data_IF_116644611258
#
_entry.id   IF_116644611258
#
_cell.length_a   1.000
_cell.length_b   1.000
_cell.length_c   1.000
_cell.angle_alpha   90.00
_cell.angle_beta   90.00
_cell.angle_gamma   90.00
#
_symmetry.space_group_name_H-M   'P 1'
#
loop_
_entity.id
_entity.type
_entity.pdbx_description
1 polymer ?
#
# COMPACT_ATOMS: atom_id res chain seq x y z
N UNK A 1 34.87 -2.87 32.69
CA UNK A 1 34.93 -4.06 31.93
C UNK A 1 34.60 -3.68 30.43
N UNK A 2 34.89 -3.49 29.32
CA UNK A 2 34.30 -3.35 27.77
C UNK A 2 34.22 -4.09 26.99
N UNK A 3 33.33 -5.38 27.05
CA UNK A 3 32.88 -6.15 26.55
C UNK A 3 32.89 -5.79 25.36
N UNK A 4 33.70 -5.59 24.07
CA UNK A 4 33.12 -5.18 22.52
C UNK A 4 32.53 -6.60 22.02
N UNK A 5 31.69 -6.89 22.23
CA UNK A 5 30.97 -7.70 21.34
C UNK A 5 30.41 -7.57 20.16
N UNK A 6 31.39 -8.41 19.38
CA UNK A 6 31.60 -7.90 18.10
C UNK A 6 30.03 -8.21 17.10
N UNK A 7 29.41 -7.50 16.27
CA UNK A 7 27.98 -7.44 15.81
C UNK A 7 27.76 -8.89 15.33
N UNK A 8 29.15 -9.75 14.63
CA UNK A 8 28.68 -10.45 14.33
C UNK A 8 28.03 -12.22 15.10
N UNK A 9 28.28 -11.88 16.47
CA UNK A 9 27.92 -12.64 17.33
C UNK A 9 26.45 -11.82 18.08
N UNK A 10 25.86 -10.75 17.70
CA UNK A 10 25.16 -9.76 18.43
C UNK A 10 23.47 -10.49 17.22
N UNK A 11 24.43 -10.78 16.00
CA UNK A 11 23.00 -11.12 15.03
C UNK A 11 22.38 -12.45 15.03
N UNK A 12 22.93 -13.34 16.51
CA UNK A 12 22.26 -14.63 16.64
C UNK A 12 21.09 -14.48 17.66
N UNK A 13 21.44 -13.74 18.03
CA UNK A 13 20.35 -13.10 19.97
C UNK A 13 19.03 -13.12 19.31
N UNK A 14 18.48 -13.11 20.40
CA UNK A 14 16.65 -13.08 20.09
C UNK A 14 16.57 -11.80 20.24
N UNK A 15 15.49 -11.43 20.11
CA UNK A 15 15.02 -9.65 20.03
C UNK A 15 14.94 -9.19 21.49
N UNK A 16 15.02 -10.26 22.43
CA UNK A 16 14.57 -10.01 23.93
C UNK A 16 16.40 -9.59 24.65
N UNK A 17 16.99 -10.32 24.16
CA UNK A 17 18.36 -10.73 24.60
C UNK A 17 19.30 -9.37 23.87
N UNK A 18 18.77 -9.06 22.52
CA UNK A 18 19.55 -7.47 22.14
C UNK A 18 19.33 -6.29 22.63
N UNK A 19 18.19 -6.58 22.94
CA UNK A 19 17.03 -5.31 23.99
C UNK A 19 18.11 -5.07 25.35
N UNK A 20 18.04 -6.04 25.98
CA UNK A 20 18.70 -6.40 27.14
C UNK A 20 20.58 -5.73 26.67
N UNK A 21 21.11 -6.53 26.08
CA UNK A 21 22.04 -5.45 25.49
C UNK A 21 22.40 -4.26 25.21
N UNK A 22 21.65 -3.65 24.31
CA UNK A 22 21.32 -2.51 23.98
C UNK A 22 21.45 -1.48 25.56
N UNK A 23 20.12 -2.30 25.83
CA UNK A 23 20.02 -1.35 27.51
C UNK A 23 21.34 -0.89 28.43
N UNK A 24 22.26 -1.90 27.93
CA UNK A 24 23.62 -1.77 29.28
C UNK A 24 24.25 -0.50 28.49
N UNK A 25 24.09 -0.27 26.83
CA UNK A 25 25.37 0.47 26.46
C UNK A 25 24.70 2.06 26.63
N UNK A 26 25.76 3.11 26.68
CA UNK A 26 25.65 4.08 26.38
C UNK A 26 25.16 4.94 25.41
N UNK A 27 24.59 6.28 25.62
CA UNK A 27 24.11 7.01 24.01
C UNK A 27 25.17 7.17 22.85
N UNK A 28 26.27 6.78 23.27
CA UNK A 28 27.27 6.94 22.32
C UNK A 28 27.73 5.87 21.96
N UNK A 29 27.66 4.43 22.81
CA UNK A 29 27.95 3.24 21.93
C UNK A 29 26.96 2.59 21.29
N UNK A 30 25.61 2.86 21.76
CA UNK A 30 24.11 3.19 20.92
C UNK A 30 24.68 3.36 19.21
N UNK A 31 24.72 4.97 19.42
CA UNK A 31 24.98 5.76 17.95
C UNK A 31 25.57 4.92 17.20
N UNK A 32 27.02 4.52 17.30
CA UNK A 32 28.32 4.21 17.22
C UNK A 32 27.86 2.04 16.68
N UNK A 33 27.19 1.80 17.31
CA UNK A 33 26.71 0.31 17.26
C UNK A 33 25.67 0.25 15.92
N UNK A 34 24.81 1.03 16.00
CA UNK A 34 23.47 1.84 14.73
C UNK A 34 24.55 1.87 13.57
N UNK A 35 25.08 2.94 13.76
CA UNK A 35 26.11 3.47 12.23
C UNK A 35 26.80 2.46 11.28
N UNK A 36 27.77 1.31 12.59
CA UNK A 36 27.96 0.22 11.91
C UNK A 36 26.75 -1.02 11.33
N UNK A 37 25.89 -0.70 11.77
CA UNK A 37 24.56 -1.70 11.57
C UNK A 37 23.91 -1.31 10.24
N UNK A 38 23.79 0.22 9.98
CA UNK A 38 23.58 0.58 8.53
C UNK A 38 24.63 0.94 7.92
N UNK A 39 25.77 0.89 8.00
CA UNK A 39 26.55 0.57 7.50
C UNK A 39 26.74 -0.74 6.31
N UNK A 40 26.33 -1.74 7.76
CA UNK A 40 26.55 -3.28 6.79
C UNK A 40 25.39 -3.30 5.90
N UNK A 41 24.36 -2.86 6.78
CA UNK A 41 23.24 -3.10 5.57
C UNK A 41 22.85 -2.36 4.31
N UNK A 42 23.71 -1.49 4.30
CA UNK A 42 24.30 -0.82 2.92
C UNK A 42 25.46 -1.90 1.80
N UNK A 43 25.92 -2.37 2.27
CA UNK A 43 26.79 -3.46 1.59
C UNK A 43 26.56 -4.41 2.01
N UNK A 44 25.03 -5.34 1.98
CA UNK A 44 24.43 -6.66 2.26
C UNK A 44 24.07 -6.94 0.79
N UNK A 45 24.61 -7.98 -0.10
CA UNK A 45 23.68 -8.46 -1.20
C UNK A 45 22.31 -8.35 -1.07
N UNK A 46 21.54 -8.62 -1.79
CA UNK A 46 20.04 -8.76 -1.77
C UNK A 46 19.38 -9.78 -2.70
N UNK A 47 20.16 -10.07 -3.33
CA UNK A 47 20.26 -11.51 -4.86
C UNK A 47 20.39 -12.60 -3.98
N UNK A 48 20.96 -12.78 -2.73
CA UNK A 48 21.02 -14.42 -2.36
C UNK A 48 20.60 -14.41 -0.97
N UNK A 49 19.56 -15.86 -0.42
CA UNK A 49 19.19 -16.39 0.31
C UNK A 49 20.15 -15.43 1.93
N UNK A 50 21.54 -15.96 1.75
CA UNK A 50 22.19 -15.45 2.58
C UNK A 50 22.40 -14.12 3.28
N UNK A 51 22.25 -13.16 2.12
CA UNK A 51 22.19 -11.80 2.02
C UNK A 51 21.01 -11.15 2.77
N UNK A 52 19.28 -11.76 2.30
CA UNK A 52 18.54 -11.87 3.10
C UNK A 52 18.60 -12.05 4.17
N UNK A 53 18.44 -13.20 4.70
CA UNK A 53 18.71 -13.31 6.29
C UNK A 53 19.84 -12.16 7.03
N UNK A 54 20.70 -12.26 6.39
CA UNK A 54 21.48 -11.35 6.86
C UNK A 54 21.08 -9.43 7.23
N UNK A 55 20.19 -9.45 6.30
CA UNK A 55 19.37 -8.12 6.21
C UNK A 55 18.43 -8.31 7.72
N UNK A 56 17.33 -9.45 7.46
CA UNK A 56 16.70 -9.72 8.39
C UNK A 56 16.96 -9.32 10.16
N UNK A 57 18.22 -10.21 10.23
CA UNK A 57 19.14 -9.54 11.33
C UNK A 57 19.54 -8.88 11.63
N UNK A 58 20.22 -8.17 10.82
CA UNK A 58 20.43 -6.54 10.79
C UNK A 58 18.96 -5.61 11.05
N UNK A 59 18.46 -5.77 10.69
CA UNK A 59 16.77 -5.40 10.90
C UNK A 59 16.41 -5.47 12.16
N UNK A 60 16.77 -6.41 12.78
CA UNK A 60 15.96 -7.21 13.81
C UNK A 60 16.90 -6.01 14.81
N UNK A 61 18.28 -5.86 14.94
CA UNK A 61 19.26 -5.78 15.36
C UNK A 61 18.99 -4.03 15.45
N UNK A 62 18.40 -3.07 14.40
CA UNK A 62 18.54 -1.49 14.43
C UNK A 62 17.17 -1.16 15.28
N UNK A 63 16.30 -2.25 15.07
CA UNK A 63 15.24 -2.22 15.94
C UNK A 63 14.88 -1.94 17.52
N UNK A 64 16.04 -3.30 17.93
CA UNK A 64 16.35 -3.59 19.35
C UNK A 64 17.40 -1.72 19.43
N UNK A 65 18.04 -1.52 19.24
CA UNK A 65 18.85 0.07 19.13
C UNK A 65 17.66 1.14 19.38
N UNK A 66 16.88 1.04 17.82
CA UNK A 66 15.66 2.42 17.95
C UNK A 66 14.83 2.18 19.23
N UNK A 67 14.33 1.00 19.84
CA UNK A 67 13.47 1.33 21.25
C UNK A 67 14.26 1.19 22.04
N UNK A 68 15.91 1.11 22.57
CA UNK A 68 16.18 1.80 23.69
C UNK A 68 17.24 2.97 23.68
N UNK A 69 16.89 3.94 22.65
CA UNK A 69 17.58 4.80 22.36
C UNK A 69 16.84 6.21 22.07
N UNK A 70 16.95 7.22 23.06
CA UNK A 70 16.35 8.91 22.69
C UNK A 70 16.11 8.95 21.44
N UNK A 71 15.13 9.32 20.80
CA UNK A 71 15.34 9.45 19.57
C UNK A 71 15.72 10.68 18.69
N UNK A 72 16.45 11.49 19.94
CA UNK A 72 16.69 12.36 19.44
C UNK A 72 18.93 11.99 18.79
N UNK A 73 18.79 11.32 19.71
CA UNK A 73 19.76 10.68 19.27
C UNK A 73 20.23 9.75 18.12
N UNK A 74 19.18 9.45 17.58
CA UNK A 74 19.71 9.09 16.18
C UNK A 74 18.53 10.24 15.29
N UNK A 75 18.55 11.16 15.48
CA UNK A 75 18.32 11.73 14.43
C UNK A 75 18.80 12.14 13.03
N UNK A 76 20.36 12.37 13.38
CA UNK A 76 21.07 12.34 12.10
C UNK A 76 20.96 10.80 11.50
N UNK A 77 20.45 9.60 11.69
CA UNK A 77 20.39 8.60 10.97
C UNK A 77 19.28 8.56 9.91
N UNK A 78 18.37 9.81 10.15
CA UNK A 78 17.17 9.51 9.63
C UNK A 78 17.28 9.58 7.89
N UNK A 79 17.90 10.92 7.29
CA UNK A 79 18.38 10.89 6.14
C UNK A 79 18.77 9.74 5.27
N UNK A 80 18.71 8.77 3.69
CA UNK A 80 19.47 8.17 3.42
C UNK A 80 19.01 7.21 4.53
N UNK A 81 18.36 6.59 5.51
CA UNK A 81 18.46 5.04 5.99
C UNK A 81 18.06 4.21 5.02
N UNK A 82 18.74 3.30 5.41
CA UNK A 82 18.84 1.96 4.44
C UNK A 82 17.90 0.60 4.65
N UNK A 83 16.90 1.05 5.97
CA UNK A 83 16.08 0.29 6.16
C UNK A 83 14.66 1.05 6.55
N UNK A 84 14.56 1.79 5.93
CA UNK A 84 13.42 2.70 6.14
C UNK A 84 12.41 3.17 4.54
N UNK A 85 10.84 2.98 4.18
CA UNK A 85 10.40 3.30 3.30
C UNK A 85 11.07 2.32 2.04
N UNK A 86 11.78 1.51 2.86
CA UNK A 86 11.93 0.50 0.99
C UNK A 86 11.44 -0.68 1.08
N UNK A 87 10.92 -1.25 -0.07
CA UNK A 87 10.75 -2.50 -0.40
C UNK A 87 11.67 -3.23 -1.31
N UNK A 88 12.40 -4.61 -0.78
CA UNK A 88 13.11 -4.71 -0.97
C UNK A 88 12.87 -6.41 -1.71
N UNK A 89 12.71 -6.49 -3.20
CA UNK A 89 12.41 -7.98 -3.74
C UNK A 89 13.53 -8.42 -4.18
N UNK A 90 13.19 -9.80 -3.53
CA UNK A 90 14.32 -11.07 -3.73
C UNK A 90 13.62 -12.39 -4.50
N UNK A 91 14.60 -12.85 -4.80
CA UNK A 91 13.94 -14.56 -4.97
C UNK A 91 13.47 -15.36 -4.16
N UNK A 92 12.47 -16.09 -4.02
CA UNK A 92 11.78 -17.07 -3.39
C UNK A 92 11.49 -18.72 -3.85
N UNK A 93 12.57 -19.55 -4.07
CA UNK A 93 12.24 -20.77 -5.20
C UNK A 93 11.98 -19.76 -6.48
N UNK A 94 10.61 -19.91 -7.00
CA UNK A 94 10.60 -19.70 -8.37
C UNK A 94 9.40 -18.44 -8.27
N UNK A 95 9.47 -17.86 -6.94
CA UNK A 95 8.47 -16.74 -7.01
C UNK A 95 8.96 -15.32 -6.30
N UNK A 96 8.94 -14.38 -6.63
CA UNK A 96 9.36 -13.22 -6.07
C UNK A 96 8.75 -12.95 -4.94
N UNK A 97 9.63 -12.83 -3.65
CA UNK A 97 8.85 -11.92 -2.38
C UNK A 97 9.44 -10.50 -1.91
N UNK A 98 9.04 -10.35 -1.08
CA UNK A 98 9.73 -8.65 -0.74
C UNK A 98 9.86 -8.71 0.91
N UNK A 99 11.15 -8.11 1.30
CA UNK A 99 10.89 -7.56 2.37
C UNK A 99 10.60 -6.09 2.59
N UNK A 100 9.63 -5.29 3.15
CA UNK A 100 8.75 -4.40 3.22
C UNK A 100 8.99 -3.71 4.79
N UNK A 101 9.68 -2.41 4.99
CA UNK A 101 9.64 -1.30 5.74
C UNK A 101 8.39 -0.44 5.52
N UNK A 102 8.11 -0.49 7.25
CA UNK A 102 7.01 0.57 7.76
C UNK A 102 7.95 2.20 7.74
N UNK A 103 7.21 3.32 7.67
CA UNK A 103 8.14 4.06 7.21
C UNK A 103 9.28 5.02 8.65
N UNK A 104 8.20 4.80 9.65
CA UNK A 104 8.82 5.17 10.83
C UNK A 104 10.05 4.35 11.83
N UNK A 105 10.25 2.67 11.17
CA UNK A 105 10.75 1.70 11.59
C UNK A 105 11.95 0.64 10.81
N UNK A 106 13.02 0.71 11.27
CA UNK A 106 14.26 -0.01 10.82
C UNK A 106 13.27 -1.69 10.35
N UNK A 107 12.28 -2.18 10.85
CA UNK A 107 11.94 -3.39 10.47
C UNK A 107 11.36 -3.66 9.60
N UNK A 108 12.30 -4.90 9.38
CA UNK A 108 11.57 -5.53 7.83
C UNK A 108 11.12 -6.48 8.06
N UNK A 109 9.49 -6.57 7.42
CA UNK A 109 8.47 -7.52 7.71
C UNK A 109 8.61 -8.44 6.17
N UNK A 110 9.04 -9.82 6.16
CA UNK A 110 9.28 -10.47 4.88
C UNK A 110 7.18 -10.76 4.85
N UNK A 111 7.19 -10.25 3.60
CA UNK A 111 5.75 -10.53 2.63
C UNK A 111 5.09 -12.37 2.95
N UNK A 112 5.76 -13.10 2.58
CA UNK A 112 5.72 -14.35 2.74
C UNK A 112 5.48 -14.84 4.32
N UNK A 113 6.24 -14.68 5.30
CA UNK A 113 5.96 -14.66 7.13
C UNK A 113 5.63 -14.19 7.44
N UNK A 114 5.71 -13.01 7.21
CA UNK A 114 5.10 -12.18 8.42
C UNK A 114 3.55 -11.09 8.05
N UNK A 115 3.06 -11.61 6.33
CA UNK A 115 2.27 -10.88 5.92
C UNK A 115 0.92 -10.26 6.98
N UNK A 116 0.44 -10.96 7.96
CA UNK A 116 -0.80 -10.51 8.59
C UNK A 116 -0.06 -9.51 9.42
N UNK A 117 1.23 -9.67 10.11
CA UNK A 117 2.19 -8.41 11.19
C UNK A 117 1.75 -7.06 10.42
N UNK A 118 2.25 -7.56 9.20
CA UNK A 118 2.98 -6.41 8.17
C UNK A 118 1.34 -5.53 7.78
N UNK A 119 0.30 -6.18 7.25
CA UNK A 119 -0.88 -5.26 7.09
C UNK A 119 -1.29 -4.82 8.94
N UNK A 120 -1.30 -5.51 9.20
CA UNK A 120 -1.89 -5.00 10.86
C UNK A 120 -1.26 -3.42 11.17
N UNK A 121 0.20 -3.42 11.47
CA UNK A 121 1.18 -2.51 11.64
C UNK A 121 1.18 -1.11 10.47
N UNK A 122 0.67 -1.55 8.83
CA UNK A 122 0.42 -0.52 7.83
C UNK A 122 -0.69 -0.04 7.87
N UNK A 123 -1.67 -0.65 8.21
CA UNK A 123 -3.44 -0.25 9.47
C UNK A 123 -3.02 0.79 9.96
N UNK A 124 -2.34 0.07 11.25
CA UNK A 124 -2.62 1.21 12.69
C UNK A 124 -1.20 2.62 12.40
N UNK A 125 -0.42 2.39 11.43
CA UNK A 125 0.28 3.81 11.06
C UNK A 125 -0.94 4.75 10.82
N UNK A 126 -2.36 4.09 10.35
CA UNK A 126 -2.96 4.92 9.81
C UNK A 126 -2.46 6.52 8.73
N UNK A 127 -1.02 5.50 7.71
CA UNK A 127 -0.70 6.62 6.43
C UNK A 127 -1.15 5.57 5.38
N UNK A 128 -2.35 6.23 4.42
CA UNK A 128 -3.07 5.40 3.36
C UNK A 128 -2.02 5.57 2.32
N UNK A 129 -1.00 6.10 1.79
CA UNK A 129 0.46 5.93 1.07
C UNK A 129 1.11 4.79 1.12
N UNK A 130 1.34 4.03 2.20
CA UNK A 130 2.03 2.77 3.34
C UNK A 130 1.09 1.96 2.65
N UNK A 131 0.08 1.81 2.84
CA UNK A 131 -1.18 0.68 2.79
C UNK A 131 -0.88 0.40 1.41
N UNK A 132 -1.39 1.87 0.43
CA UNK A 132 -1.28 1.61 -1.01
C UNK A 132 -0.22 1.00 -1.44
N UNK A 133 0.94 1.64 -1.08
CA UNK A 133 2.17 0.72 -1.42
C UNK A 133 2.47 -1.13 -1.26
N UNK A 134 2.03 -1.42 0.23
CA UNK A 134 1.90 -2.76 0.83
C UNK A 134 1.02 -3.70 -0.20
N UNK A 135 -0.10 -2.93 -0.53
CA UNK A 135 -1.03 -3.77 -1.15
C UNK A 135 -0.64 -3.86 -2.89
N UNK A 136 0.16 -2.77 -3.51
CA UNK A 136 1.02 -3.07 -4.86
C UNK A 136 1.88 -3.80 -4.81
N UNK A 137 2.94 -4.12 -3.74
CA UNK A 137 3.50 -5.17 -3.89
C UNK A 137 3.00 -6.23 -3.39
N UNK A 138 2.18 -6.27 -2.81
CA UNK A 138 1.42 -8.02 -2.42
C UNK A 138 0.61 -8.50 -3.73
N UNK A 139 0.25 -7.27 -4.11
CA UNK A 139 -0.19 -7.72 -5.83
C UNK A 139 0.56 -7.36 -6.89
N UNK A 140 1.91 -7.82 -6.62
CA UNK A 140 3.08 -7.73 -8.00
C UNK A 140 2.79 -9.13 -8.38
N UNK A 141 2.96 -9.32 -9.66
CA UNK A 141 3.28 -10.58 -10.64
C UNK A 141 2.11 -11.22 -10.55
N UNK A 142 2.43 -12.47 -10.90
CA UNK A 142 0.74 -13.25 -11.23
C UNK A 142 0.17 -14.22 -9.71
N UNK A 143 -0.80 -13.50 -9.50
CA UNK A 143 -1.32 -14.00 -8.11
C UNK A 143 -3.04 -14.91 -8.88
N UNK A 144 -2.78 -16.10 -7.77
CA UNK A 144 -3.93 -16.88 -7.43
C UNK A 144 -4.99 -15.97 -6.90
N UNK A 145 -6.62 -16.12 -7.90
CA UNK A 145 -7.68 -15.21 -7.02
C UNK A 145 -7.82 -15.65 -5.72
N UNK A 146 -7.48 -16.80 -5.35
CA UNK A 146 -7.65 -17.38 -3.82
C UNK A 146 -6.67 -16.44 -3.10
N UNK A 147 -5.74 -15.85 -3.36
CA UNK A 147 -5.21 -14.64 -2.54
C UNK A 147 -6.01 -13.50 -2.20
N UNK A 148 -6.80 -12.72 -3.03
CA UNK A 148 -7.58 -12.38 -3.03
C UNK A 148 -8.67 -12.52 -1.47
N UNK A 149 -9.12 -13.56 -1.56
CA UNK A 149 -9.97 -13.83 -0.32
C UNK A 149 -9.10 -13.87 1.01
N UNK A 150 -7.80 -14.21 0.96
CA UNK A 150 -6.89 -14.27 1.89
C UNK A 150 -6.76 -13.04 2.35
N UNK A 151 -6.51 -11.40 1.75
CA UNK A 151 -6.23 -10.32 1.76
C UNK A 151 -7.76 -9.78 1.92
N UNK A 152 -8.83 -10.00 1.93
CA UNK A 152 -9.87 -9.86 2.14
C UNK A 152 -10.31 -10.17 3.87
N UNK A 153 -10.18 -11.32 4.27
CA UNK A 153 -9.84 -11.45 5.24
C UNK A 153 -8.76 -10.65 6.38
N UNK A 154 -7.36 -10.94 6.32
CA UNK A 154 -6.58 -9.86 6.58
C UNK A 154 -7.01 -8.48 7.14
N UNK A 155 -7.18 -7.96 6.07
CA UNK A 155 -7.64 -6.48 6.00
C UNK A 155 -8.96 -6.16 6.70
N UNK A 156 -9.99 -7.18 6.93
CA UNK A 156 -11.08 -7.02 7.33
C UNK A 156 -11.01 -7.52 9.13
N UNK A 157 -9.74 -8.52 9.63
CA UNK A 157 -9.53 -8.34 10.26
C UNK A 157 -8.84 -7.71 10.92
N UNK A 158 -7.98 -7.12 10.40
CA UNK A 158 -7.32 -6.19 10.91
C UNK A 158 -7.88 -4.56 11.29
N UNK A 159 -8.95 -4.28 9.81
CA UNK A 159 -9.93 -3.29 10.08
C UNK A 159 -10.70 -3.05 11.35
N UNK A 160 -11.31 -4.25 11.82
CA UNK A 160 -12.08 -4.68 13.07
C UNK A 160 -11.65 -4.42 14.17
N UNK A 161 -9.75 -4.54 14.20
CA UNK A 161 -9.40 -4.20 15.53
C UNK A 161 -8.72 -2.82 15.91
N UNK A 162 -8.91 -2.48 14.53
CA UNK A 162 -8.03 -0.88 14.73
C UNK A 162 -9.01 0.16 14.32
N UNK A 163 -10.55 -0.02 14.09
CA UNK A 163 -11.51 1.10 13.62
C UNK A 163 -11.44 2.20 14.07
N UNK A 164 -11.94 1.79 15.53
CA UNK A 164 -11.66 2.90 16.63
C UNK A 164 -10.98 4.31 16.34
N UNK A 165 -9.37 3.79 16.00
CA UNK A 165 -8.49 4.81 16.08
C UNK A 165 -8.11 4.98 14.82
N UNK A 166 -8.60 4.86 13.51
CA UNK A 166 -8.33 4.97 12.45
C UNK A 166 -9.08 6.41 12.26
N UNK A 167 -8.63 7.40 10.94
CA UNK A 167 -9.06 8.31 10.82
C UNK A 167 -10.11 8.35 9.44
N UNK A 168 -11.04 8.86 8.94
CA UNK A 168 -12.15 8.93 8.38
C UNK A 168 -11.45 8.29 6.82
N UNK A 169 -10.55 9.24 6.45
CA UNK A 169 -9.88 8.90 5.30
C UNK A 169 -9.28 7.75 5.18
N UNK A 170 -9.12 6.87 6.32
CA UNK A 170 -8.36 5.97 6.02
C UNK A 170 -9.60 4.59 6.23
N UNK A 171 -10.59 4.96 6.86
CA UNK A 171 -11.90 3.98 7.10
C UNK A 171 -12.62 3.67 5.87
N UNK A 172 -12.65 5.17 5.03
CA UNK A 172 -13.19 4.72 3.57
C UNK A 172 -12.36 4.28 2.85
N UNK A 173 -10.84 4.43 2.73
CA UNK A 173 -10.55 3.40 1.94
C UNK A 173 -9.96 2.09 2.08
N UNK A 174 -9.98 1.67 3.35
CA UNK A 174 -9.91 0.30 3.77
C UNK A 174 -11.41 -0.33 3.49
N UNK A 175 -12.83 0.23 3.60
CA UNK A 175 -14.13 0.04 3.31
C UNK A 175 -13.84 -0.54 1.76
N UNK A 176 -13.65 0.47 0.70
CA UNK A 176 -13.09 0.33 0.12
C UNK A 176 -12.55 -0.95 -1.00
N UNK A 177 -10.77 -0.86 -0.37
CA UNK A 177 -10.33 -2.15 -0.68
C UNK A 177 -10.45 -3.06 -0.30
N UNK A 178 -11.59 -3.69 0.78
CA UNK A 178 -11.98 -4.51 1.61
C UNK A 178 -13.53 -5.11 0.81
N UNK A 179 -13.94 -4.41 0.33
CA UNK A 179 -14.98 -4.52 -0.84
C UNK A 179 -14.33 -4.91 -2.45
N UNK A 180 -13.87 -4.13 -2.28
CA UNK A 180 -12.82 -4.73 -4.10
C UNK A 180 -12.58 -5.78 -4.19
N UNK A 181 -11.62 -6.52 -2.77
CA UNK A 181 -11.51 -7.80 -3.17
C UNK A 181 -12.43 -8.82 -2.20
N UNK A 182 -13.39 -8.52 -2.12
CA UNK A 182 -14.78 -9.43 -1.49
C UNK A 182 -15.52 -9.46 -3.17
N UNK A 183 -15.26 -8.67 -4.01
CA UNK A 183 -16.03 -8.13 -4.89
C UNK A 183 -15.27 -9.21 -6.08
N UNK A 184 -14.10 -9.25 -6.13
CA UNK A 184 -13.24 -10.40 -7.10
C UNK A 184 -13.00 -11.47 -6.67
N UNK A 185 -12.61 -11.95 -5.47
CA UNK A 185 -12.73 -13.28 -4.77
C UNK A 185 -14.47 -13.85 -5.13
N UNK A 186 -15.69 -13.20 -5.07
CA UNK A 186 -16.66 -13.66 -5.26
C UNK A 186 -16.92 -13.67 -6.52
N UNK A 187 -16.78 -13.61 -7.65
CA UNK A 187 -17.00 -13.07 -8.97
C UNK A 187 -15.96 -14.11 -10.12
N UNK A 188 -14.52 -14.66 -9.18
CA UNK A 188 -13.37 -15.04 -9.96
C UNK A 188 -13.82 -15.64 -11.35
N UNK A 189 -15.62 -17.21 -11.17
CA UNK A 189 -15.95 -17.46 -12.54
C UNK A 189 -16.32 -16.45 -13.46
N UNK A 190 -16.71 -15.48 -13.22
CA UNK A 190 -17.03 -14.17 -14.24
C UNK A 190 -15.79 -13.59 -15.06
N UNK A 191 -15.34 -13.54 -13.79
CA UNK A 191 -13.97 -12.66 -14.26
C UNK A 191 -13.09 -13.40 -14.57
N UNK A 192 -12.65 -14.49 -14.56
CA UNK A 192 -11.96 -15.42 -15.83
C UNK A 192 -11.91 -16.30 -16.50
N UNK A 193 -13.69 -15.90 -17.13
CA UNK A 193 -13.90 -17.10 -18.07
C UNK A 193 -13.23 -16.46 -19.18
N UNK A 194 -13.23 -17.63 -19.81
CA UNK A 194 -12.82 -17.96 -21.43
C UNK A 194 -13.25 -18.73 -21.77
N UNK A 195 -14.19 -18.48 -22.98
CA UNK A 195 -14.36 -16.59 -23.58
C UNK A 195 -14.67 -15.92 -22.28
N UNK A 196 -14.55 -14.53 -22.59
CA UNK A 196 -15.26 -13.63 -21.65
C UNK A 196 -16.55 -13.75 -21.37
N UNK A 197 -17.62 -13.73 -20.88
CA UNK A 197 -19.01 -13.79 -20.78
C UNK A 197 -18.83 -12.20 -20.33
N UNK A 198 -19.56 -11.76 -21.49
CA UNK A 198 -19.76 -10.38 -21.51
C UNK A 198 -20.93 -9.62 -20.93
N UNK A 199 -22.09 -10.69 -21.35
CA UNK A 199 -23.40 -10.84 -20.54
C UNK A 199 -23.68 -10.33 -18.71
N UNK A 200 -22.64 -11.57 -18.84
CA UNK A 200 -22.51 -11.79 -16.89
C UNK A 200 -21.79 -10.64 -15.91
N UNK A 201 -20.90 -10.32 -16.90
CA UNK A 201 -20.35 -8.79 -16.51
C UNK A 201 -21.14 -7.43 -16.88
N UNK A 202 -21.73 -7.35 -17.77
CA UNK A 202 -22.67 -6.35 -18.20
C UNK A 202 -23.69 -6.25 -16.39
N UNK A 203 -24.43 -7.65 -16.51
CA UNK A 203 -25.38 -8.28 -15.24
C UNK A 203 -24.49 -7.36 -14.09
N UNK A 204 -23.37 -8.02 -13.83
CA UNK A 204 -22.49 -7.33 -12.62
C UNK A 204 -22.44 -5.89 -12.01
N UNK A 205 -22.21 -5.75 -13.28
CA UNK A 205 -21.79 -3.85 -13.45
C UNK A 205 -23.26 -2.87 -13.13
N UNK A 206 -24.66 -3.74 -13.51
CA UNK A 206 -26.11 -3.02 -13.36
C UNK A 206 -26.51 -3.55 -11.86
N UNK A 207 -26.03 -4.57 -11.01
CA UNK A 207 -26.06 -4.83 -9.45
C UNK A 207 -25.25 -4.18 -8.56
N UNK A 208 -24.36 -4.31 -9.21
CA UNK A 208 -23.39 -3.10 -8.37
C UNK A 208 -23.85 -2.03 -7.65
N UNK A 209 -23.58 -1.05 -6.50
CA UNK A 209 -24.22 0.21 -5.64
C UNK A 209 -23.66 1.30 -6.46
N UNK A 210 -22.98 1.25 -7.39
CA UNK A 210 -22.15 2.53 -7.78
C UNK A 210 -21.19 3.21 -6.46
N UNK A 211 -21.24 2.55 -5.46
CA UNK A 211 -20.12 3.36 -4.23
C UNK A 211 -18.72 3.04 -4.36
N UNK A 212 -18.05 2.47 -5.27
CA UNK A 212 -16.87 1.78 -5.29
C UNK A 212 -16.25 1.77 -6.87
N UNK A 213 -16.01 2.76 -7.31
CA UNK A 213 -15.85 3.05 -8.72
C UNK A 213 -14.28 2.18 -8.86
N UNK A 214 -13.72 1.69 -8.49
CA UNK A 214 -12.82 0.58 -8.59
C UNK A 214 -13.45 -0.57 -9.20
N UNK A 215 -14.58 -1.12 -8.67
CA UNK A 215 -15.35 -2.03 -9.57
C UNK A 215 -15.65 -2.26 -10.09
N UNK A 216 -16.13 -0.41 -10.88
CA UNK A 216 -16.97 -0.35 -12.06
C UNK A 216 -16.06 0.20 -13.72
N UNK A 217 -14.93 0.16 -12.88
CA UNK A 217 -13.42 0.35 -13.92
C UNK A 217 -12.95 -0.90 -14.69
N UNK A 218 -12.87 -1.96 -13.19
CA UNK A 218 -12.79 -3.23 -13.56
C UNK A 218 -13.24 -3.84 -14.52
N UNK A 219 -15.01 -3.76 -14.10
CA UNK A 219 -15.59 -4.23 -15.31
C UNK A 219 -15.93 -3.79 -16.22
N UNK A 220 -15.89 -2.28 -16.53
CA UNK A 220 -15.80 -1.93 -17.79
C UNK A 220 -14.57 -1.71 -19.09
N UNK A 221 -13.60 -1.85 -18.04
CA UNK A 221 -12.31 -2.48 -19.07
C UNK A 221 -12.39 -3.62 -19.38
N UNK A 222 -13.07 -4.86 -18.40
CA UNK A 222 -13.44 -6.26 -19.09
C UNK A 222 -14.42 -6.18 -20.26
N UNK A 223 -15.35 -5.40 -20.01
CA UNK A 223 -16.35 -5.20 -21.23
C UNK A 223 -15.54 -4.82 -22.49
N UNK A 224 -14.82 -3.52 -22.06
CA UNK A 224 -14.72 -2.97 -23.64
C UNK A 224 -13.39 -3.34 -24.47
N UNK A 225 -12.54 -4.44 -23.51
CA UNK A 225 -11.34 -5.25 -24.47
C UNK A 225 -12.30 -6.55 -25.22
N UNK A 226 -13.60 -6.69 -24.53
CA UNK A 226 -14.37 -7.81 -25.45
C UNK A 226 -15.45 -7.60 -26.62
N UNK A 227 -15.52 -6.03 -26.58
CA UNK A 227 -16.61 -5.36 -27.92
C UNK A 227 -16.06 -5.16 -28.72
N UNK A 228 -16.54 -5.21 -29.87
CA UNK A 228 -16.25 -4.22 -31.32
C UNK A 228 -16.32 -3.07 -31.01
N UNK A 229 -15.27 -3.16 -32.13
CA UNK A 229 -15.57 -0.89 -32.25
C UNK A 229 -16.68 -0.30 -32.37
N UNK A 230 -16.85 0.37 -31.82
CA UNK A 230 -18.73 1.01 -31.70
C UNK A 230 -19.15 2.23 -30.70
N UNK A 231 -20.43 2.50 -30.88
CA UNK A 231 -20.63 3.64 -29.95
C UNK A 231 -20.66 3.34 -28.24
N UNK A 232 -20.93 1.89 -28.22
CA UNK A 232 -21.20 1.40 -26.82
C UNK A 232 -19.55 1.53 -26.63
N UNK A 233 -18.78 0.74 -27.10
CA UNK A 233 -17.58 0.58 -26.76
C UNK A 233 -16.64 2.34 -26.29
N UNK A 234 -16.79 2.89 -27.08
CA UNK A 234 -16.49 4.52 -26.79
C UNK A 234 -16.90 5.40 -26.17
N UNK A 235 -18.60 4.65 -25.51
CA UNK A 235 -19.19 5.38 -24.32
C UNK A 235 -18.57 4.80 -23.20
N UNK A 236 -18.13 3.43 -22.62
CA UNK A 236 -17.42 2.89 -22.13
C UNK A 236 -16.50 2.98 -22.02
N UNK A 237 -15.25 3.56 -22.39
CA UNK A 237 -14.21 4.18 -22.83
C UNK A 237 -14.16 5.93 -22.24
N UNK A 238 -15.09 6.39 -22.01
CA UNK A 238 -15.45 7.69 -21.80
C UNK A 238 -15.59 7.66 -20.39
N UNK A 239 -16.60 6.89 -20.10
CA UNK A 239 -16.90 6.19 -18.58
C UNK A 239 -15.38 5.94 -17.75
N UNK A 240 -14.74 5.36 -18.16
CA UNK A 240 -13.52 4.43 -17.81
C UNK A 240 -12.69 5.88 -17.53
N UNK A 241 -12.51 7.19 -18.73
CA UNK A 241 -11.38 7.86 -18.43
C UNK A 241 -12.11 8.59 -17.57
N UNK A 242 -13.29 9.19 -17.29
CA UNK A 242 -13.80 9.72 -16.31
C UNK A 242 -13.85 9.44 -14.83
N UNK A 243 -14.04 8.17 -14.83
CA UNK A 243 -13.58 7.27 -13.46
C UNK A 243 -11.47 7.14 -13.02
N UNK A 244 -11.02 7.23 -14.17
CA UNK A 244 -9.58 7.29 -13.75
C UNK A 244 -9.46 9.00 -13.30
N UNK A 245 -9.96 9.70 -13.71
CA UNK A 245 -9.95 11.27 -13.52
C UNK A 245 -10.35 11.59 -12.26
N UNK A 246 -11.52 10.72 -11.80
CA UNK A 246 -11.79 11.17 -10.32
C UNK A 246 -11.31 10.69 -9.64
N UNK A 247 -10.69 9.56 -9.73
CA UNK A 247 -9.79 8.63 -8.81
C UNK A 247 -8.15 9.57 -8.31
N UNK A 248 -8.21 10.02 -9.55
CA UNK A 248 -7.22 11.05 -9.71
C UNK A 248 -7.37 12.31 -9.12
N UNK A 249 -8.30 12.70 -8.74
CA UNK A 249 -8.92 14.07 -8.66
C UNK A 249 -8.93 13.62 -6.45
N UNK A 250 -9.65 12.32 -6.27
CA UNK A 250 -9.36 11.99 -4.47
C UNK A 250 -8.08 12.05 -4.39
N UNK A 251 -7.30 11.04 -5.38
CA UNK A 251 -6.12 10.91 -4.67
C UNK A 251 -5.14 12.46 -4.62
N UNK A 252 -5.31 13.41 -5.28
CA UNK A 252 -4.53 14.63 -5.04
C UNK A 252 -5.18 15.61 -3.75
N UNK A 253 -6.69 15.20 -3.51
CA UNK A 253 -7.02 15.51 -2.36
C UNK A 253 -6.49 14.92 -1.03
N UNK A 254 -6.68 13.83 -1.09
CA UNK A 254 -6.00 13.58 0.16
C UNK A 254 -4.56 13.73 0.27
N UNK A 255 -3.70 13.81 -0.66
CA UNK A 255 -2.45 14.49 -0.78
C UNK A 255 -2.44 15.99 0.01
N UNK A 256 -3.18 16.83 -0.74
CA UNK A 256 -3.41 17.81 0.15
C UNK A 256 -3.68 18.17 1.39
N UNK A 257 -4.38 17.46 2.00
CA UNK A 257 -4.67 17.26 3.04
C UNK A 257 -4.34 17.13 3.84
N UNK A 258 -2.98 16.00 3.61
CA UNK A 258 -1.97 15.13 4.51
C UNK A 258 -1.28 16.34 4.63
N UNK A 259 -0.69 16.70 3.51
CA UNK A 259 0.82 17.90 3.45
C UNK A 259 0.18 19.23 4.18
N UNK A 260 -1.12 19.48 4.01
CA UNK A 260 -1.44 20.78 4.69
C UNK A 260 -1.03 20.67 6.88
N UNK A 261 -2.28 18.96 6.82
CA UNK A 261 -2.07 18.50 8.33
C UNK A 261 -0.16 18.36 8.41
N UNK A 262 0.56 18.00 7.86
CA UNK A 262 1.96 18.05 8.03
C UNK A 262 2.68 19.44 9.01
N UNK A 263 2.49 20.27 7.48
CA UNK A 263 3.04 21.67 7.56
C UNK A 263 2.43 22.60 8.92
N UNK A 264 0.80 22.43 9.27
CA UNK A 264 0.68 22.62 10.82
C UNK A 264 1.30 22.47 11.77
N UNK A 265 1.76 20.95 11.72
CA UNK A 265 2.13 20.35 12.53
C UNK A 265 4.34 20.30 12.81
N UNK A 266 4.89 20.96 11.77
CA UNK A 266 6.29 21.05 11.39
C UNK A 266 6.74 19.78 11.61
N UNK A 267 5.83 18.38 11.45
CA UNK A 267 6.25 17.18 11.81
C UNK A 267 7.11 16.73 10.24
N UNK A 268 7.05 17.56 8.86
CA UNK A 268 7.84 16.85 7.77
C UNK A 268 9.13 16.89 7.85
N UNK A 269 9.63 15.98 7.24
CA UNK A 269 11.15 15.85 6.66
C UNK A 269 11.53 17.39 5.62
N UNK A 270 10.49 17.48 4.72
CA UNK A 270 10.64 18.81 4.40
C UNK A 270 10.78 20.42 4.83
N UNK A 271 10.97 21.15 3.80
CA UNK A 271 10.97 22.67 4.48
C UNK A 271 9.65 22.94 4.25
N UNK A 272 9.23 23.69 4.82
CA UNK A 272 7.89 24.13 5.02
C UNK A 272 7.39 25.02 3.21
N UNK A 273 8.94 25.63 2.81
CA UNK A 273 8.70 26.22 1.29
C UNK A 273 8.16 25.09 0.53
N UNK A 274 8.96 23.83 0.75
CA UNK A 274 9.26 22.80 -0.42
C UNK A 274 7.40 22.53 -0.32
N UNK A 275 7.33 22.28 1.00
CA UNK A 275 5.70 21.47 1.12
C UNK A 275 4.80 23.27 0.73
N UNK A 276 4.75 24.08 0.97
CA UNK A 276 3.78 24.63 0.09
C UNK A 276 3.40 24.42 -1.08
N UNK A 277 5.00 24.66 -2.27
CA UNK A 277 5.07 24.95 -3.67
C UNK A 277 4.48 23.25 -3.67
N UNK A 278 4.88 22.14 -3.06
CA UNK A 278 4.32 20.87 -3.44
C UNK A 278 2.61 20.99 -3.13
N UNK A 279 1.80 21.65 -2.39
CA UNK A 279 0.71 21.70 -1.89
C UNK A 279 0.09 22.22 -3.24
N UNK A 280 0.13 23.74 -3.25
CA UNK A 280 -0.02 24.33 -4.53
C UNK A 280 0.36 23.65 -6.02
N UNK A 281 1.17 22.79 -6.44
CA UNK A 281 1.28 22.16 -7.37
C UNK A 281 0.21 21.25 -7.32
N UNK A 282 0.04 20.16 -6.39
CA UNK A 282 -1.43 19.54 -6.44
C UNK A 282 -2.48 20.04 -6.40
N UNK A 283 -3.02 21.22 -5.95
CA UNK A 283 -4.22 22.08 -6.11
C UNK A 283 -4.48 22.31 -7.56
N UNK A 284 -3.22 22.91 -8.02
CA UNK A 284 -3.12 23.20 -9.94
C UNK A 284 -3.83 22.08 -10.86
N UNK A 285 -2.97 21.14 -10.71
CA UNK A 285 -3.59 19.67 -10.82
C UNK A 285 -5.02 19.25 -10.83
N UNK A 286 -5.75 19.27 -9.39
CA UNK A 286 -7.26 19.32 -9.15
C UNK A 286 -8.02 20.01 -10.00
N UNK A 287 -7.31 21.51 -10.25
CA UNK A 287 -8.22 22.52 -10.66
C UNK A 287 -8.20 22.09 -12.29
N UNK A 288 -7.36 21.41 -12.73
CA UNK A 288 -7.22 21.18 -14.47
C UNK A 288 -7.77 20.30 -14.55
N UNK A 289 -8.09 18.86 -13.73
CA UNK A 289 -8.78 18.17 -13.62
C UNK A 289 -10.41 18.40 -13.32
N UNK A 290 -10.16 19.00 -12.46
CA UNK A 290 -11.79 19.38 -11.89
C UNK A 290 -12.58 18.19 -11.29
N UNK A 291 -13.61 18.53 -10.41
CA UNK A 291 -14.10 17.48 -9.95
C UNK A 291 -14.91 16.98 -10.75
N UNK A 292 -15.09 15.16 -10.72
CA UNK A 292 -15.88 14.63 -11.51
C UNK A 292 -16.90 13.71 -11.39
N UNK A 293 -17.42 14.20 -10.13
CA UNK A 293 -18.33 13.45 -9.21
C UNK A 293 -19.68 13.61 -9.93
N UNK A 294 -20.10 14.93 -10.00
CA UNK A 294 -21.57 14.55 -10.67
C UNK A 294 -21.32 13.81 -12.11
N UNK A 295 -20.17 14.10 -13.17
CA UNK A 295 -20.29 13.46 -13.94
C UNK A 295 -20.26 12.15 -14.57
N UNK A 296 -19.20 11.34 -13.54
CA UNK A 296 -19.36 10.02 -13.26
C UNK A 296 -20.93 9.30 -12.64
N UNK A 297 -21.48 10.06 -11.86
CA UNK A 297 -22.75 9.93 -11.62
C UNK A 297 -23.57 9.57 -12.94
N UNK A 298 -23.59 10.90 -13.52
CA UNK A 298 -24.72 11.31 -14.52
C UNK A 298 -23.87 10.00 -15.74
N UNK A 299 -22.82 10.03 -15.95
CA UNK A 299 -22.16 8.82 -17.35
C UNK A 299 -22.78 7.28 -17.09
N UNK A 300 -22.92 7.31 -15.41
CA UNK A 300 -22.99 5.75 -15.10
C UNK A 300 -24.53 5.59 -15.06
N UNK A 301 -25.58 6.62 -14.97
CA UNK A 301 -26.98 6.85 -15.53
C UNK A 301 -27.81 6.08 -16.35
N UNK A 302 -26.68 6.94 -17.14
CA UNK A 302 -26.79 6.80 -19.11
C UNK A 302 -26.44 5.27 -19.49
N UNK A 303 -25.19 4.91 -18.80
CA UNK A 303 -25.22 3.35 -19.26
C UNK A 303 -25.60 2.86 -18.98
N UNK A 304 -26.11 2.26 -17.78
CA UNK A 304 -27.04 1.63 -16.76
C UNK A 304 -28.19 1.57 -17.59
N UNK A 305 -29.33 3.33 -18.17
CA UNK A 305 -30.39 2.98 -19.03
C UNK A 305 -29.99 2.48 -19.99
N UNK A 306 -28.97 2.36 -21.24
CA UNK A 306 -28.81 1.74 -22.13
C UNK A 306 -28.29 0.45 -22.19
N UNK A 307 -27.54 0.29 -21.27
CA UNK A 307 -26.81 -1.64 -20.92
C UNK A 307 -28.44 -2.12 -20.43
N UNK A 308 -29.27 -1.99 -19.81
CA UNK A 308 -30.35 -2.45 -19.26
C UNK A 308 -31.53 -2.41 -20.46
N UNK A 309 -31.72 -2.01 -21.11
CA UNK A 309 -32.66 -1.49 -22.48
C UNK A 309 -31.84 -2.67 -23.50
N UNK A 310 -30.97 -2.98 -23.84
CA UNK A 310 -30.44 -3.99 -24.50
C UNK A 310 -30.60 -5.51 -23.70
N UNK A 311 -30.38 -5.57 -22.20
CA UNK A 311 -30.35 -6.88 -21.91
C UNK A 311 -32.41 -7.22 -22.54
N UNK A 312 -33.22 -5.92 -22.10
CA UNK A 312 -34.40 -6.77 -22.41
C UNK A 312 -34.73 -6.90 -23.73
N UNK A 313 -34.17 -6.64 -24.82
CA UNK A 313 -34.74 -6.43 -26.07
C UNK A 313 -34.49 -8.26 -26.68
N UNK A 314 -33.86 -9.00 -25.75
CA UNK A 314 -33.32 -10.09 -26.64
C UNK A 314 -33.87 -11.57 -25.57
N UNK A 315 -34.97 -11.47 -25.11
CA UNK A 315 -35.95 -12.55 -24.15
C UNK A 315 -37.32 -12.55 -25.41
#
# INVERSE_FOLDING_TARGET
>A
MKVIIVLAELLYQTSKQLKEHCELLSGEEKQNLYSEVLNKVKNTPRDSREGIDQLKKLSKMAVAIEGTTDSKLLEKFKDDHPLREVSIAYVSGEVTNYLFSLSNSSELYDLKEDREKAIYYAIKSNDRELIKHLLMVLVSGDIEIEFFKELETLLSGAYEKLKVNLSEDMKNYLEKNISLKRFIYGNVGVLTAKPVDVRAMINLFIVQSGENYKIDELLLSKIAESLEEGELRSQINQMIETLKKHERFVELAYKVRRLKSELARGESKYSAEVMKSSIEERERKMREIGDKSNQVVKEREELLSRLSNSSNRRN
#
